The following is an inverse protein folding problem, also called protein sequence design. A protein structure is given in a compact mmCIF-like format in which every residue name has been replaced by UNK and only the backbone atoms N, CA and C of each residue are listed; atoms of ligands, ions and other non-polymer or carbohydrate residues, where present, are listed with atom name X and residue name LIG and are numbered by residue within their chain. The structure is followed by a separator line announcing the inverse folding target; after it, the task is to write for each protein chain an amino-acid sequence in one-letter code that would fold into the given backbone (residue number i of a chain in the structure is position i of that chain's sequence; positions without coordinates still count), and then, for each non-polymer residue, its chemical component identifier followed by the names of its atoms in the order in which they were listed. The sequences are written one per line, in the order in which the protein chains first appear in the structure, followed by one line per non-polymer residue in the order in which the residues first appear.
data_IF_669847714338
#
_entry.id   IF_669847714338
#
_cell.length_a   1.000
_cell.length_b   1.000
_cell.length_c   1.000
_cell.angle_alpha   90.00
_cell.angle_beta   90.00
_cell.angle_gamma   90.00
#
_symmetry.space_group_name_H-M   'P 1'
#
loop_
_entity.id
_entity.type
_entity.pdbx_description
1 polymer ?
#
# COMPACT_ATOMS: atom_id res chain seq x y z
N UNK A 1 -9.00 0.99 -9.31
CA UNK A 1 -7.87 1.33 -7.72
C UNK A 1 -7.80 0.03 -7.74
N UNK A 2 -6.63 -0.68 -7.20
CA UNK A 2 -5.96 -1.86 -6.39
C UNK A 2 -4.86 -2.25 -6.34
N UNK A 3 -5.09 -3.14 -5.17
CA UNK A 3 -4.85 -3.73 -4.15
C UNK A 3 -4.07 -5.08 -4.53
N UNK A 4 -2.21 -5.62 -4.29
CA UNK A 4 -2.09 -6.98 -4.63
C UNK A 4 -0.83 -7.00 -3.65
N UNK A 5 -0.51 -7.90 -3.36
CA UNK A 5 0.26 -8.70 -2.55
C UNK A 5 1.32 -8.89 -3.43
N UNK A 6 2.90 -8.48 -2.86
CA UNK A 6 3.66 -8.19 -3.73
C UNK A 6 4.98 -9.22 -3.59
N UNK A 7 6.11 -9.42 -3.83
CA UNK A 7 7.31 -10.02 -3.41
C UNK A 7 8.14 -9.61 -4.07
N UNK A 8 8.74 -8.72 -3.45
CA UNK A 8 10.76 -8.42 -3.67
C UNK A 8 11.55 -9.21 -3.10
N UNK A 9 11.99 -8.95 -4.48
CA UNK A 9 13.35 -10.62 -4.01
C UNK A 9 14.97 -10.37 -4.42
N UNK A 10 15.78 -10.50 -3.95
CA UNK A 10 17.21 -10.13 -4.56
C UNK A 10 17.41 -10.70 -5.78
N UNK A 11 18.44 -10.86 -6.76
CA UNK A 11 18.94 -11.81 -7.79
C UNK A 11 18.99 -13.01 -7.23
N UNK A 12 19.31 -13.73 -5.95
CA UNK A 12 19.15 -14.99 -5.77
C UNK A 12 17.85 -15.44 -5.63
N UNK A 13 17.19 -14.84 -5.35
CA UNK A 13 15.32 -15.40 -5.18
C UNK A 13 15.29 -15.28 -3.27
N UNK A 14 16.41 -14.10 -2.84
CA UNK A 14 15.35 -14.39 -1.45
C UNK A 14 14.85 -13.33 -1.22
N UNK A 15 13.82 -13.47 -0.24
CA UNK A 15 12.68 -12.40 -0.32
C UNK A 15 13.13 -10.98 0.93
N UNK A 16 13.35 -9.67 -0.14
CA UNK A 16 13.44 -8.77 0.85
C UNK A 16 12.27 -8.00 1.63
N UNK A 17 11.19 -8.05 0.79
CA UNK A 17 9.76 -7.25 1.46
C UNK A 17 8.78 -8.32 0.52
N UNK A 18 7.65 -8.19 1.81
CA UNK A 18 6.33 -8.64 0.82
C UNK A 18 5.38 -7.65 0.96
N UNK A 19 5.48 -6.62 0.59
CA UNK A 19 4.90 -5.61 0.35
C UNK A 19 3.19 -5.40 -0.10
N UNK A 20 2.60 -4.87 0.05
CA UNK A 20 1.07 -4.38 -0.58
C UNK A 20 1.59 -3.27 -1.49
N UNK A 21 1.09 -3.71 -2.42
CA UNK A 21 1.17 -2.64 -3.83
C UNK A 21 -0.05 -2.41 -4.15
N UNK A 22 -0.19 -0.88 -3.69
CA UNK A 22 -1.62 0.32 -4.37
C UNK A 22 -1.56 0.55 -5.76
N UNK A 23 -2.33 0.64 -6.70
CA UNK A 23 -2.09 1.07 -7.72
C UNK A 23 -3.17 2.27 -7.87
N UNK A 24 -2.64 3.63 -7.30
CA UNK A 24 -3.71 4.57 -7.18
C UNK A 24 -4.21 5.67 -8.95
N UNK A 25 -3.12 5.39 -9.29
CA UNK A 25 -3.31 5.79 -10.60
C UNK A 25 -2.93 4.95 -11.82
N UNK A 26 -2.41 5.35 -12.97
CA UNK A 26 -1.69 4.72 -13.88
C UNK A 26 -0.25 5.07 -13.91
N UNK A 27 0.29 5.88 -13.45
CA UNK A 27 1.27 6.64 -12.67
C UNK A 27 1.94 6.72 -11.19
N UNK A 28 1.16 6.22 -10.71
CA UNK A 28 1.39 6.14 -8.96
C UNK A 28 1.08 4.74 -8.35
N UNK A 29 1.96 4.61 -7.47
CA UNK A 29 1.80 3.21 -6.89
C UNK A 29 2.32 3.75 -5.64
N UNK A 30 1.88 2.68 -4.49
CA UNK A 30 2.51 3.05 -2.90
C UNK A 30 2.62 1.21 -2.59
N UNK A 31 3.50 1.42 -2.15
CA UNK A 31 4.03 -0.10 -1.23
C UNK A 31 4.12 0.50 0.46
N UNK A 32 2.79 -1.15 0.69
CA UNK A 32 2.68 -0.43 2.16
C UNK A 32 3.60 -1.90 3.04
N UNK A 33 4.12 -1.27 3.65
CA UNK A 33 5.09 -2.13 4.04
C UNK A 33 4.80 -2.07 5.93
N UNK A 34 5.79 -3.64 6.06
CA UNK A 34 5.64 -3.93 8.04
C UNK A 34 6.86 -2.79 8.22
N UNK A 35 7.75 -3.23 7.84
CA UNK A 35 9.18 -3.24 8.39
C UNK A 35 10.30 -3.14 6.79
N UNK A 36 11.38 -2.63 6.91
CA UNK A 36 12.43 -2.39 6.31
C UNK A 36 13.47 -1.17 5.48
N UNK A 37 14.21 -1.24 4.81
CA UNK A 37 14.94 -0.40 4.10
C UNK A 37 14.73 -0.15 2.51
N UNK A 38 13.19 -0.90 2.37
CA UNK A 38 12.58 -0.66 1.30
C UNK A 38 12.73 0.45 -0.10
N UNK A 39 12.53 1.56 0.38
CA UNK A 39 13.25 2.96 0.08
C UNK A 39 14.49 3.05 -0.17
N UNK A 40 15.62 2.84 0.44
CA UNK A 40 16.80 3.13 0.22
C UNK A 40 17.25 1.68 -0.87
N UNK A 41 16.60 0.69 -0.82
CA UNK A 41 16.58 -0.62 -2.18
C UNK A 41 16.47 0.13 -3.38
N UNK A 42 15.74 0.46 -3.61
CA UNK A 42 14.66 1.24 -4.48
C UNK A 42 15.38 2.01 -5.39
N UNK A 43 15.39 2.97 -4.34
CA UNK A 43 16.34 4.08 -4.91
C UNK A 43 18.31 3.96 -5.29
N UNK A 44 18.34 3.02 -4.42
CA UNK A 44 19.59 2.14 -4.78
C UNK A 44 19.75 1.34 -6.37
N UNK A 45 18.35 0.67 -6.71
CA UNK A 45 18.32 -0.69 -7.82
C UNK A 45 18.21 0.84 -8.34
N UNK A 46 17.44 1.77 -8.87
CA UNK A 46 16.76 2.85 -9.47
C UNK A 46 18.77 3.92 -10.07
N UNK A 47 19.42 3.60 -9.22
CA UNK A 47 20.78 4.40 -9.34
C UNK A 47 21.71 3.59 -10.40
N UNK A 48 21.47 2.38 -10.77
CA UNK A 48 21.98 1.77 -12.01
C UNK A 48 20.96 1.59 -12.80
N UNK A 49 19.45 1.22 -12.52
CA UNK A 49 18.49 1.62 -13.95
C UNK A 49 17.97 2.54 -14.03
N UNK A 50 17.98 3.61 -13.63
CA UNK A 50 18.20 5.08 -14.56
C UNK A 50 16.79 5.40 -14.75
N UNK A 51 15.73 4.69 -14.30
CA UNK A 51 14.32 5.03 -14.96
C UNK A 51 13.81 6.44 -14.37
N UNK A 52 12.77 7.08 -14.84
CA UNK A 52 12.41 8.70 -14.55
C UNK A 52 11.32 8.19 -13.58
N UNK A 53 11.45 8.14 -12.70
CA UNK A 53 10.69 7.79 -11.55
C UNK A 53 11.27 8.60 -10.24
N UNK A 54 10.65 8.59 -9.80
CA UNK A 54 10.08 9.41 -8.01
C UNK A 54 10.03 8.07 -6.94
N UNK A 55 11.23 8.02 -6.34
CA UNK A 55 10.91 7.26 -4.90
C UNK A 55 11.07 7.58 -3.88
N UNK A 56 9.75 7.99 -3.19
CA UNK A 56 9.71 8.62 -1.69
C UNK A 56 8.93 8.02 -0.74
N UNK A 57 9.46 8.00 0.20
CA UNK A 57 8.60 7.94 1.67
C UNK A 57 7.50 8.69 1.58
N UNK A 58 5.92 8.68 1.71
CA UNK A 58 5.04 9.59 1.61
C UNK A 58 4.39 10.15 3.18
N UNK A 59 4.04 11.03 3.22
CA UNK A 59 4.04 11.89 4.49
C UNK A 59 2.31 11.28 4.90
N UNK A 60 1.72 9.77 5.44
CA UNK A 60 0.81 9.32 5.78
C UNK A 60 1.05 8.64 6.50
N UNK A 61 -0.46 8.91 7.27
CA UNK A 61 -0.49 7.98 8.53
C UNK A 61 -1.76 6.89 8.60
N UNK A 62 -1.16 6.04 7.63
CA UNK A 62 -2.37 4.76 8.06
C UNK A 62 -2.79 4.54 9.06
N UNK A 63 -3.77 3.86 9.34
CA UNK A 63 -4.76 3.23 10.39
C UNK A 63 -5.33 1.96 10.26
N UNK A 64 -4.81 0.56 10.72
CA UNK A 64 -5.63 -0.80 10.61
C UNK A 64 -6.25 -0.98 11.75
N UNK A 65 -7.64 -1.30 10.92
CA UNK A 65 -9.05 -1.28 12.42
C UNK A 65 -9.40 -2.92 11.50
N UNK A 66 -8.91 -3.52 12.54
CA UNK A 66 -9.25 -5.01 12.01
C UNK A 66 -10.08 -5.60 13.50
N UNK A 67 -10.92 -6.46 13.45
CA UNK A 67 -11.77 -7.24 14.42
C UNK A 67 -13.52 -7.55 13.96
N UNK A 68 -13.84 -8.67 14.15
CA UNK A 68 -15.54 -8.59 14.04
C UNK A 68 -16.40 -7.54 13.70
N UNK A 69 -16.12 -6.35 14.39
CA UNK A 69 -16.83 -4.82 14.63
C UNK A 69 -15.89 -4.23 13.69
N UNK A 70 -14.99 -4.09 12.81
CA UNK A 70 -14.46 -3.49 12.09
C UNK A 70 -15.01 -2.20 10.75
N UNK A 71 -15.80 -3.73 10.18
CA UNK A 71 -16.75 -3.10 9.22
C UNK A 71 -17.98 -1.98 9.91
N UNK A 72 -18.54 -2.35 11.21
CA UNK A 72 -19.10 -1.53 11.44
C UNK A 72 -18.87 -0.11 12.07
N UNK A 73 -17.89 0.08 12.87
CA UNK A 73 -16.57 1.14 12.96
C UNK A 73 -16.73 1.91 11.02
N UNK A 74 -16.12 1.53 10.85
CA UNK A 74 -15.58 2.27 9.52
C UNK A 74 -16.55 2.78 8.69
N UNK A 75 -18.06 2.00 8.84
CA UNK A 75 -19.02 2.46 7.97
C UNK A 75 -19.62 3.32 8.76
N UNK A 76 -19.98 3.63 10.50
CA UNK A 76 -20.05 4.84 10.94
C UNK A 76 -19.13 6.21 10.36
N UNK A 77 -17.65 6.08 10.68
CA UNK A 77 -16.71 6.71 10.86
C UNK A 77 -16.87 7.49 9.25
N UNK A 78 -16.70 6.66 8.11
CA UNK A 78 -16.32 6.92 6.61
C UNK A 78 -17.76 6.44 5.21
N UNK A 79 -18.53 6.45 6.00
CA UNK A 79 -20.19 5.82 4.99
C UNK A 79 -20.35 4.79 4.65
N UNK A 80 -21.76 4.00 4.66
CA UNK A 80 -22.29 2.55 4.84
C UNK A 80 -21.56 2.42 3.43
N UNK A 81 -21.11 2.82 1.92
CA UNK A 81 -20.57 2.56 1.15
C UNK A 81 -19.45 1.67 1.17
N UNK A 82 -18.80 1.59 2.30
CA UNK A 82 -17.38 0.77 2.39
C UNK A 82 -17.88 -0.96 2.99
N UNK A 83 -19.22 -1.09 3.18
CA UNK A 83 -19.51 -1.97 3.57
C UNK A 83 -19.74 -3.01 2.00
N UNK A 84 -19.92 -2.52 0.68
CA UNK A 84 -19.44 -3.05 -0.22
C UNK A 84 -18.60 -3.34 -1.16
N UNK A 85 -17.49 -2.68 -0.20
CA UNK A 85 -15.85 -3.01 -0.51
C UNK A 85 -15.40 -4.16 -0.90
N UNK A 86 -14.92 -5.34 -2.08
CA UNK A 86 -14.49 -6.37 -1.60
C UNK A 86 -13.28 -6.23 -0.72
N UNK A 87 -13.19 -7.73 -0.10
CA UNK A 87 -11.81 -7.99 0.86
C UNK A 87 -10.66 -7.48 0.80
N UNK A 88 -10.39 -7.88 -0.43
CA UNK A 88 -9.09 -7.13 -1.21
C UNK A 88 -8.67 -5.53 -1.30
N UNK A 89 -10.01 -4.40 -1.19
CA UNK A 89 -9.86 -3.29 -1.26
C UNK A 89 -10.34 -2.53 -0.13
N UNK A 90 -11.05 -3.12 1.00
CA UNK A 90 -11.20 -2.67 2.14
C UNK A 90 -10.42 -1.77 2.37
N UNK A 91 -9.26 -2.49 2.81
CA UNK A 91 -7.50 -1.57 3.27
C UNK A 91 -7.72 -0.52 2.37
N UNK A 92 -7.58 -0.35 1.17
CA UNK A 92 -7.39 1.00 0.14
C UNK A 92 -8.43 1.92 0.46
N UNK A 93 -9.59 1.72 0.16
CA UNK A 93 -10.65 2.87 0.41
C UNK A 93 -10.59 3.08 1.74
N UNK A 94 -10.02 2.67 2.72
CA UNK A 94 -9.99 3.41 4.15
C UNK A 94 -9.18 4.14 4.10
N UNK A 95 -7.98 4.03 3.31
CA UNK A 95 -6.81 5.17 2.89
C UNK A 95 -7.20 6.34 2.28
N UNK A 96 -8.19 6.28 1.28
CA UNK A 96 -8.87 7.01 0.37
C UNK A 96 -9.89 7.64 1.53
N UNK A 97 -10.63 7.16 2.58
CA UNK A 97 -11.68 8.12 3.13
C UNK A 97 -10.82 8.65 4.22
N UNK A 98 -9.81 8.44 4.48
CA UNK A 98 -9.36 8.90 5.68
C UNK A 98 -8.34 10.19 5.44
N UNK A 99 -7.74 9.92 3.86
CA UNK A 99 -7.09 11.03 3.43
C UNK A 99 -7.60 12.29 2.40
N UNK A 100 -8.92 12.36 2.55
CA UNK A 100 -9.98 13.68 2.23
C UNK A 100 -10.60 14.15 3.02
#
# INVERSE_FOLDING_TARGET
MHCKYAILCNDKGGILNDPVLLRLSEDEFWFSISDSDLLLWLQGVNVAKNFDVIIDEIDVCPLQIQGPLSEDLMAKLAGEELRDIPVSYTHLRAHETVSD
#
